data_IF_854292747327
#
_entry.id   IF_854292747327
#
_cell.length_a   1.000
_cell.length_b   1.000
_cell.length_c   1.000
_cell.angle_alpha   90.00
_cell.angle_beta   90.00
_cell.angle_gamma   90.00
#
_symmetry.space_group_name_H-M   'P 1'
#
loop_
_entity.id
_entity.type
_entity.pdbx_description
1 polymer ?
#
# COMPACT_ATOMS: atom_id res chain seq x y z
N UNK A 1 -16.49 -13.21 -10.24
CA UNK A 1 -16.27 -13.03 -8.42
C UNK A 1 -15.25 -11.94 -8.26
N UNK A 2 -15.83 -10.70 -7.58
CA UNK A 2 -14.75 -9.59 -7.67
C UNK A 2 -14.23 -9.92 -6.38
N UNK A 3 -12.97 -9.01 -5.85
CA UNK A 3 -12.20 -8.89 -4.65
C UNK A 3 -13.37 -7.73 -3.95
N UNK A 4 -13.74 -7.81 -2.97
CA UNK A 4 -14.08 -6.90 -2.06
C UNK A 4 -13.50 -5.90 -1.32
N UNK A 5 -13.03 -4.52 -1.92
CA UNK A 5 -12.25 -3.58 -1.54
C UNK A 5 -13.17 -2.83 -0.79
N UNK A 6 -12.48 -2.37 0.83
CA UNK A 6 -12.84 -1.67 1.98
C UNK A 6 -12.33 -0.41 2.19
N UNK A 7 -12.88 0.64 1.68
CA UNK A 7 -12.12 2.13 2.18
C UNK A 7 -11.94 2.21 3.58
N UNK A 8 -11.16 3.42 3.97
CA UNK A 8 -10.63 3.55 5.52
C UNK A 8 -12.10 4.11 6.47
N UNK A 9 -13.46 4.48 6.22
CA UNK A 9 -14.43 4.70 6.50
C UNK A 9 -14.44 3.37 7.46
N UNK A 10 -14.67 2.03 7.15
CA UNK A 10 -15.32 0.63 7.35
C UNK A 10 -14.46 0.57 8.55
N UNK A 11 -14.83 0.27 9.72
CA UNK A 11 -14.25 0.51 11.06
C UNK A 11 -13.88 -0.59 11.74
N UNK A 12 -14.28 -1.74 11.03
CA UNK A 12 -14.68 -3.34 11.38
C UNK A 12 -12.93 -3.93 11.24
N UNK A 13 -12.30 -2.81 9.97
CA UNK A 13 -10.85 -2.86 9.24
C UNK A 13 -9.93 -2.93 10.02
N UNK A 14 -10.26 -1.41 11.13
CA UNK A 14 -9.31 -0.52 11.70
C UNK A 14 -8.53 -0.92 12.58
N UNK A 15 -8.51 -1.72 13.40
CA UNK A 15 -7.41 -2.53 13.91
C UNK A 15 -6.52 -3.75 12.98
N UNK A 16 -6.57 -3.73 11.51
CA UNK A 16 -6.13 -4.21 10.97
C UNK A 16 -5.14 -3.54 10.01
N UNK A 17 -5.94 -2.10 9.45
CA UNK A 17 -5.50 -1.15 8.47
C UNK A 17 -4.06 -0.91 9.70
N UNK A 18 -4.37 -0.30 11.51
CA UNK A 18 -3.10 -0.30 11.81
C UNK A 18 -1.84 -1.12 11.78
N UNK A 19 -2.40 -2.34 11.65
CA UNK A 19 -1.33 -3.33 11.83
C UNK A 19 -0.65 -3.59 10.70
N UNK A 20 -0.70 -3.04 9.31
CA UNK A 20 -0.72 -2.64 8.42
C UNK A 20 0.48 -1.35 8.16
N UNK A 21 -0.38 -0.47 8.50
CA UNK A 21 0.51 1.33 8.58
C UNK A 21 1.62 1.29 9.57
N UNK A 22 1.64 0.37 11.26
CA UNK A 22 2.35 0.96 11.66
C UNK A 22 3.06 -0.57 12.08
N UNK A 23 3.49 -1.73 11.24
CA UNK A 23 4.50 -2.86 11.39
C UNK A 23 4.56 -3.47 10.46
N UNK A 24 3.68 -3.62 9.93
CA UNK A 24 3.50 -4.91 8.62
C UNK A 24 4.56 -4.27 7.72
N UNK A 25 4.14 -2.93 6.90
CA UNK A 25 4.94 -2.45 5.75
C UNK A 25 6.12 -1.63 5.94
N UNK A 26 6.15 -1.22 7.34
CA UNK A 26 7.96 -0.77 7.48
C UNK A 26 8.84 -1.88 7.77
N UNK A 27 8.23 -3.12 8.09
CA UNK A 27 9.22 -4.25 8.51
C UNK A 27 9.57 -4.96 7.42
N UNK A 28 8.12 -4.83 6.97
CA UNK A 28 8.69 -5.77 4.96
C UNK A 28 9.83 -4.52 4.31
N UNK A 29 9.59 -3.55 4.14
CA UNK A 29 10.17 -2.65 3.35
C UNK A 29 11.31 -2.08 3.99
N UNK A 30 11.67 -2.74 5.51
CA UNK A 30 13.08 -3.12 6.16
C UNK A 30 14.05 -4.34 5.19
N UNK A 31 13.23 -5.41 5.54
CA UNK A 31 13.51 -6.85 5.32
C UNK A 31 13.83 -7.24 3.61
N UNK A 32 12.72 -6.86 3.06
CA UNK A 32 13.12 -6.05 1.37
C UNK A 32 14.13 -4.92 0.34
N UNK A 33 14.48 -3.80 1.55
CA UNK A 33 14.78 -2.78 1.21
C UNK A 33 14.39 -2.08 0.28
N UNK A 34 13.24 -2.36 0.16
CA UNK A 34 12.19 -1.73 -0.47
C UNK A 34 12.40 0.06 0.22
N UNK A 35 12.70 0.50 -0.36
CA UNK A 35 12.34 2.21 0.14
C UNK A 35 11.52 3.04 -0.78
N UNK A 36 11.27 4.07 -0.06
CA UNK A 36 9.98 5.04 -0.27
C UNK A 36 9.91 5.34 -1.37
N UNK A 37 11.46 5.80 -2.34
CA UNK A 37 11.54 6.37 -3.65
C UNK A 37 11.11 5.48 -4.38
N UNK A 38 11.62 3.85 -4.58
CA UNK A 38 11.42 2.74 -5.25
C UNK A 38 10.34 2.57 -6.12
N UNK A 39 9.05 3.41 -5.93
CA UNK A 39 7.86 3.36 -6.63
C UNK A 39 6.75 4.12 -5.90
N UNK A 40 5.55 4.47 -6.85
CA UNK A 40 4.65 4.65 -6.00
C UNK A 40 4.06 2.96 -5.72
N UNK A 41 4.33 2.30 -4.59
CA UNK A 41 3.39 1.13 -4.61
C UNK A 41 2.01 1.42 -3.71
N UNK A 42 1.26 0.47 -4.31
CA UNK A 42 0.39 0.25 -3.28
C UNK A 42 0.65 -1.04 -2.44
N UNK A 43 -0.11 -1.12 -1.12
CA UNK A 43 0.38 -2.26 -0.25
C UNK A 43 -0.87 -2.37 0.18
N UNK A 44 -1.24 -4.03 -0.34
CA UNK A 44 -2.26 -4.84 -0.03
C UNK A 44 -2.40 -5.96 0.61
N UNK A 45 -3.46 -6.68 1.39
CA UNK A 45 -3.64 -7.67 2.15
C UNK A 45 -4.81 -8.44 2.14
N UNK A 46 -4.09 -9.78 2.02
CA UNK A 46 -5.42 -10.87 1.72
C UNK A 46 -5.16 -11.82 2.74
N UNK A 47 -6.91 -11.42 3.42
CA UNK A 47 -7.41 -12.38 4.86
C UNK A 47 -8.44 -12.94 4.25
N UNK A 48 -8.27 -14.05 4.97
CA UNK A 48 -9.30 -15.76 5.51
C UNK A 48 -10.00 -15.47 6.51
N UNK A 49 -11.29 -15.23 6.83
CA UNK A 49 -12.21 -14.85 8.17
C UNK A 49 -13.22 -16.04 7.97
N UNK A 50 -13.53 -16.49 8.92
CA UNK A 50 -14.81 -17.13 9.01
C UNK A 50 -16.08 -16.25 9.27
N UNK A 51 -17.10 -16.43 8.14
CA UNK A 51 -18.42 -15.70 8.39
C UNK A 51 -19.06 -15.73 9.46
N UNK A 52 -19.21 -14.75 10.15
CA UNK A 52 -20.12 -14.46 11.32
C UNK A 52 -19.24 -14.35 12.62
N UNK A 53 -17.98 -14.26 12.37
CA UNK A 53 -17.74 -14.21 13.83
C UNK A 53 -16.89 -12.60 13.35
N UNK A 54 -16.32 -11.49 15.29
CA UNK A 54 -16.09 -10.34 15.10
C UNK A 54 -14.34 -10.17 14.74
N UNK A 55 -14.00 -9.42 13.97
CA UNK A 55 -13.03 -9.36 13.76
C UNK A 55 -11.62 -9.14 15.21
N UNK A 56 -11.66 -9.93 15.42
CA UNK A 56 -10.37 -9.97 16.75
C UNK A 56 -9.01 -10.64 16.09
N UNK A 57 -7.55 -10.36 17.17
CA UNK A 57 -6.50 -11.27 17.16
C UNK A 57 -7.08 -12.42 16.81
N UNK A 58 -6.84 -13.53 16.02
CA UNK A 58 -6.58 -14.82 15.76
C UNK A 58 -7.95 -15.15 15.29
N UNK A 59 -8.89 -14.23 14.77
CA UNK A 59 -10.58 -14.19 13.78
C UNK A 59 -10.46 -14.42 12.57
N UNK A 60 -8.86 -14.31 12.09
CA UNK A 60 -8.25 -14.13 10.70
C UNK A 60 -6.65 -14.74 10.00
N UNK A 61 -6.91 -15.37 9.16
CA UNK A 61 -5.24 -15.91 8.73
C UNK A 61 -5.03 -14.91 7.91
N UNK A 62 -4.32 -13.99 7.96
CA UNK A 62 -2.91 -13.53 6.96
C UNK A 62 -2.26 -14.23 5.66
N UNK A 63 -3.02 -14.05 4.36
CA UNK A 63 -2.46 -14.87 3.85
C UNK A 63 -1.25 -14.44 2.85
N UNK A 64 -1.65 -13.64 2.66
CA UNK A 64 -0.25 -12.83 1.36
C UNK A 64 -0.71 -11.28 1.95
N UNK A 65 0.82 -10.40 1.64
CA UNK A 65 0.73 -8.99 1.72
C UNK A 65 1.43 -8.50 0.13
N UNK A 66 0.85 -8.19 -0.42
CA UNK A 66 1.78 -7.57 -1.59
C UNK A 66 1.83 -6.36 -1.63
N UNK A 67 2.93 -5.91 -2.56
CA UNK A 67 3.34 -4.34 -2.74
C UNK A 67 3.62 -4.19 -4.00
N UNK A 68 2.20 -3.69 -4.90
CA UNK A 68 2.20 -3.83 -6.44
C UNK A 68 2.20 -2.42 -7.14
N UNK A 69 2.23 -2.46 -7.91
CA UNK A 69 2.13 -1.06 -8.62
C UNK A 69 0.82 -1.79 -9.89
N UNK A 70 0.52 -2.65 -10.29
CA UNK A 70 -0.57 -3.06 -11.42
C UNK A 70 -1.85 -3.42 -11.01
N UNK A 71 -3.02 -3.03 -11.61
CA UNK A 71 -4.15 -2.86 -11.25
C UNK A 71 -4.70 -4.81 -11.23
N UNK A 72 -6.34 -4.74 -10.43
CA UNK A 72 -6.94 -3.47 -9.85
C UNK A 72 -6.77 -2.86 -8.52
N UNK A 73 -6.85 -1.81 -8.49
CA UNK A 73 -6.41 -0.56 -7.73
C UNK A 73 -8.10 -0.40 -7.24
N UNK A 74 -8.35 0.13 -5.75
CA UNK A 74 -9.43 0.78 -5.44
C UNK A 74 -9.68 2.61 -6.35
N UNK A 75 -10.37 3.05 -6.40
CA UNK A 75 -10.90 4.23 -7.04
C UNK A 75 -10.34 5.23 -6.62
N UNK A 76 -10.10 4.86 -4.89
CA UNK A 76 -9.98 6.34 -4.25
C UNK A 76 -8.45 6.15 -4.73
N UNK A 77 -7.55 5.01 -4.80
CA UNK A 77 -5.90 5.04 -4.46
C UNK A 77 -4.93 5.97 -6.06
N UNK A 78 -6.39 6.04 -7.31
CA UNK A 78 -5.96 5.98 -8.54
C UNK A 78 -4.97 7.72 -8.56
N UNK A 79 -5.63 8.49 -7.78
CA UNK A 79 -5.49 10.09 -8.00
C UNK A 79 -4.08 10.02 -6.89
N UNK A 80 -4.14 9.64 -5.74
CA UNK A 80 -3.47 9.62 -4.85
C UNK A 80 -1.73 8.79 -5.68
N UNK A 81 -2.04 7.79 -6.33
CA UNK A 81 -0.41 7.01 -6.98
C UNK A 81 -0.08 7.57 -8.42
N UNK A 82 -1.33 8.24 -9.03
CA UNK A 82 -0.56 9.04 -10.31
C UNK A 82 0.28 10.20 -9.55
N UNK A 83 -0.37 11.16 -8.38
CA UNK A 83 0.29 12.42 -7.62
C UNK A 83 1.52 11.89 -6.98
N UNK A 84 1.76 10.76 -6.55
CA UNK A 84 3.32 10.17 -6.53
C UNK A 84 3.95 9.97 -7.41
N UNK A 85 3.44 9.60 -8.46
CA UNK A 85 4.24 9.04 -9.64
C UNK A 85 5.02 10.28 -10.51
N UNK A 86 3.97 11.23 -10.54
CA UNK A 86 4.48 12.59 -11.59
C UNK A 86 4.92 13.31 -10.44
N UNK A 87 5.28 13.46 -8.84
CA UNK A 87 6.24 14.21 -7.90
C UNK A 87 7.87 13.20 -8.19
N UNK A 88 7.50 12.25 -8.39
CA UNK A 88 8.98 11.47 -8.43
C UNK A 88 9.70 11.87 -9.66
N UNK A 89 9.12 11.77 -11.04
CA UNK A 89 9.29 12.15 -12.41
C UNK A 89 9.70 13.49 -12.38
N UNK A 90 9.06 14.80 -11.52
CA UNK A 90 9.44 16.06 -11.41
C UNK A 90 11.08 16.28 -10.43
N UNK A 91 10.67 15.36 -9.62
CA UNK A 91 11.97 15.53 -8.85
C UNK A 91 13.11 14.69 -9.56
N UNK A 92 13.66 14.09 -10.30
CA UNK A 92 14.34 13.17 -11.02
C UNK A 92 14.40 14.28 -12.20
N UNK A 93 13.89 14.64 -12.68
CA UNK A 93 13.87 15.90 -13.82
C UNK A 93 14.66 17.01 -13.36
N UNK A 94 14.22 17.40 -12.04
CA UNK A 94 15.26 18.68 -11.56
C UNK A 94 16.83 18.21 -11.18
N UNK A 95 16.49 17.05 -10.54
CA UNK A 95 18.14 16.84 -10.40
C UNK A 95 19.32 16.79 -11.09
N UNK A 96 18.44 16.14 -12.77
CA UNK A 96 19.16 15.98 -13.67
C UNK A 96 20.02 17.38 -14.24
N UNK A 97 19.10 18.02 -14.33
CA UNK A 97 18.75 19.45 -14.82
C UNK A 97 19.93 20.20 -13.70
N UNK A 98 20.32 20.08 -12.38
CA UNK A 98 21.28 20.77 -11.64
C UNK A 98 22.48 20.03 -11.63
N UNK A 99 22.68 18.70 -11.89
CA UNK A 99 23.50 17.52 -11.76
C UNK A 99 24.65 18.11 -13.63
N UNK A 100 23.92 18.48 -14.16
CA UNK A 100 23.96 19.29 -15.37
C UNK A 100 24.06 20.48 -16.14
N UNK A 101 25.49 21.22 -15.37
CA UNK A 101 25.78 23.01 -15.84
C UNK A 101 26.32 22.78 -17.06
N UNK A 102 25.29 22.79 -18.36
CA UNK A 102 25.80 23.25 -19.25
C UNK A 102 25.67 25.52 -19.55
#
# INVERSE_FOLDING_TARGET
>A
MGRAMFGPEVTRFAALRKAMEDRWIPEMQRLLSIVDHDLPLLWDADFLFRPGEAISDGSYALCEINASSVAPFPPSAVQPVAAAAIGRALAIRLTKETSNPH
#
